data_IF_549190601101
#
_entry.id   IF_549190601101
#
_cell.length_a   1.000
_cell.length_b   1.000
_cell.length_c   1.000
_cell.angle_alpha   90.00
_cell.angle_beta   90.00
_cell.angle_gamma   90.00
#
_symmetry.space_group_name_H-M   'P 1'
#
loop_
_entity.id
_entity.type
_entity.pdbx_description
1 polymer ?
#
# COMPACT_ATOMS: atom_id res chain seq x y z
N UNK A 1 -5.50 -20.46 5.85
CA UNK A 1 -6.54 -19.97 5.53
C UNK A 1 -6.66 -18.55 6.02
N UNK A 2 -6.64 -16.91 5.36
CA UNK A 2 -6.64 -16.09 6.19
C UNK A 2 -7.57 -14.96 6.76
N UNK A 3 -7.87 -14.77 8.07
CA UNK A 3 -8.99 -13.83 8.37
C UNK A 3 -9.50 -13.04 6.63
N UNK A 4 -11.09 -12.83 7.16
CA UNK A 4 -10.71 -11.89 6.11
C UNK A 4 -12.43 -10.87 6.65
N UNK A 5 -12.28 -9.50 6.38
CA UNK A 5 -12.95 -8.79 7.16
C UNK A 5 -13.55 -8.03 6.19
N UNK A 6 -14.91 -7.77 6.20
CA UNK A 6 -15.93 -6.81 5.14
C UNK A 6 -15.98 -5.32 6.17
N UNK A 7 -16.52 -4.74 5.14
CA UNK A 7 -16.57 -3.29 5.95
C UNK A 7 -15.86 -2.71 6.68
N UNK A 8 -14.47 -3.04 6.45
CA UNK A 8 -13.05 -2.52 6.69
C UNK A 8 -13.30 -0.78 6.38
N UNK A 9 -12.64 -0.08 6.99
CA UNK A 9 -11.97 1.21 6.68
C UNK A 9 -10.57 1.40 6.85
N UNK A 10 -10.21 2.41 5.82
CA UNK A 10 -8.82 2.61 6.04
C UNK A 10 -8.98 4.21 5.77
N UNK A 11 -8.64 5.02 6.82
CA UNK A 11 -8.28 6.24 6.80
C UNK A 11 -7.04 6.96 7.63
N UNK A 12 -6.05 7.88 6.59
CA UNK A 12 -4.94 8.35 6.88
C UNK A 12 -5.13 10.26 6.78
N UNK A 13 -4.80 11.10 7.56
CA UNK A 13 -4.23 12.37 7.68
C UNK A 13 -3.32 12.73 7.39
N UNK A 14 -3.10 13.66 6.33
CA UNK A 14 -1.97 14.43 6.03
C UNK A 14 -0.82 13.14 5.56
N UNK A 15 -0.93 12.93 4.15
CA UNK A 15 -0.41 11.96 4.12
C UNK A 15 0.65 12.63 2.70
N UNK A 16 1.97 12.33 2.70
CA UNK A 16 2.95 12.43 1.75
C UNK A 16 2.41 10.98 0.67
N UNK A 17 2.09 11.31 -0.80
CA UNK A 17 2.27 10.49 -1.78
C UNK A 17 3.29 11.30 -3.02
N UNK A 18 3.79 9.47 -3.13
CA UNK A 18 4.66 9.84 -4.63
C UNK A 18 4.24 8.22 -5.57
N UNK A 19 3.76 8.37 -6.71
CA UNK A 19 3.74 7.78 -7.54
C UNK A 19 4.48 7.52 -8.37
N UNK A 20 5.23 6.75 -9.11
CA UNK A 20 6.03 6.67 -10.00
C UNK A 20 5.29 4.71 -10.86
N UNK A 21 6.47 4.59 -11.71
CA UNK A 21 6.41 3.87 -12.78
C UNK A 21 8.03 3.20 -12.56
N UNK A 22 8.38 2.26 -12.13
CA UNK A 22 9.44 2.25 -11.71
C UNK A 22 9.70 0.39 -11.44
N UNK A 23 10.63 -0.22 -11.54
CA UNK A 23 11.29 -1.25 -10.96
C UNK A 23 11.27 -1.26 -9.59
N UNK A 24 11.48 -2.38 -9.17
CA UNK A 24 11.88 -3.20 -7.32
C UNK A 24 12.94 -2.23 -7.08
N UNK A 25 14.16 -2.17 -8.07
CA UNK A 25 15.21 -1.58 -7.37
C UNK A 25 15.27 -0.36 -7.17
N UNK A 26 14.59 0.62 -8.34
CA UNK A 26 14.26 2.18 -8.52
C UNK A 26 12.83 2.34 -7.32
N UNK A 27 12.49 1.56 -6.66
CA UNK A 27 11.66 1.62 -5.57
C UNK A 27 12.02 1.85 -4.96
N UNK A 28 12.92 0.94 -4.10
CA UNK A 28 14.28 0.88 -3.02
C UNK A 28 14.69 1.85 -2.73
N UNK A 29 15.29 2.53 -4.20
CA UNK A 29 16.07 3.87 -4.41
C UNK A 29 14.97 5.29 -3.75
N UNK A 30 14.30 5.19 -4.24
CA UNK A 30 12.97 6.30 -4.19
C UNK A 30 12.76 6.15 -2.69
N UNK A 31 12.23 5.03 -2.21
CA UNK A 31 12.41 4.80 -0.42
C UNK A 31 12.99 5.56 0.35
N UNK A 32 14.93 5.50 -0.06
CA UNK A 32 15.95 5.79 0.86
C UNK A 32 15.92 7.44 0.78
N UNK A 33 15.18 8.02 -0.79
CA UNK A 33 15.41 9.77 -1.11
C UNK A 33 13.79 9.99 -0.12
N UNK A 34 12.61 9.57 -0.08
CA UNK A 34 11.72 9.72 0.50
C UNK A 34 11.94 9.96 2.08
N UNK A 35 12.56 9.27 2.69
CA UNK A 35 13.57 9.21 4.22
C UNK A 35 14.35 10.35 4.23
N UNK A 36 15.43 10.91 2.89
CA UNK A 36 16.20 11.82 3.40
C UNK A 36 15.40 13.16 3.10
N UNK A 37 14.64 13.20 2.38
CA UNK A 37 13.79 14.35 2.33
C UNK A 37 12.89 14.77 3.34
N UNK A 38 12.13 13.53 3.84
CA UNK A 38 11.63 13.59 5.59
C UNK A 38 12.35 14.10 6.28
N UNK A 39 13.51 13.70 6.68
CA UNK A 39 14.85 14.10 7.73
C UNK A 39 15.27 15.31 7.63
N UNK A 40 15.30 15.79 6.38
CA UNK A 40 15.46 17.48 5.74
C UNK A 40 14.60 18.44 6.20
N UNK A 41 13.35 18.00 6.10
CA UNK A 41 11.93 19.26 6.53
C UNK A 41 11.81 18.69 7.95
N UNK A 42 12.45 18.15 8.61
CA UNK A 42 12.33 17.50 10.06
C UNK A 42 11.03 16.91 10.36
N UNK A 43 10.07 16.22 9.25
CA UNK A 43 8.67 15.49 9.41
C UNK A 43 9.50 14.41 9.86
N UNK A 44 8.64 13.90 10.70
CA UNK A 44 8.83 11.88 11.19
C UNK A 44 7.61 11.65 10.30
N UNK A 45 6.95 10.26 10.09
CA UNK A 45 6.47 9.43 9.69
C UNK A 45 5.44 9.05 10.98
N UNK A 46 4.13 9.14 10.71
CA UNK A 46 3.30 9.27 11.99
C UNK A 46 1.94 8.46 11.01
N UNK A 47 2.26 6.83 11.22
CA UNK A 47 1.40 5.69 10.97
C UNK A 47 2.24 4.97 10.07
N UNK A 48 1.72 4.00 9.51
CA UNK A 48 2.43 3.15 8.81
C UNK A 48 2.44 3.16 7.20
N UNK A 49 3.18 2.84 6.49
CA UNK A 49 2.84 3.10 5.16
C UNK A 49 2.24 2.05 4.32
N UNK A 50 1.66 3.12 3.70
CA UNK A 50 1.28 2.03 2.16
C UNK A 50 1.10 2.04 1.22
N UNK A 51 1.21 1.10 0.32
CA UNK A 51 1.52 1.14 -1.12
C UNK A 51 0.65 0.62 -1.93
N UNK A 52 -0.12 1.33 -2.97
CA UNK A 52 -0.71 0.31 -4.05
C UNK A 52 -0.30 0.51 -5.68
N UNK A 53 -0.28 -0.74 -5.64
CA UNK A 53 0.18 -1.30 -7.45
C UNK A 53 -0.98 -1.01 -8.32
N UNK A 54 -0.69 -0.32 -9.18
CA UNK A 54 -1.99 -0.07 -10.26
C UNK A 54 -2.31 -0.87 -11.55
N UNK A 55 -0.67 -1.09 -11.87
CA UNK A 55 -0.37 -1.58 -12.86
C UNK A 55 0.77 -2.55 -13.39
N UNK A 56 1.24 -3.44 -13.58
CA UNK A 56 2.69 -3.60 -13.86
C UNK A 56 3.22 -4.27 -15.60
N UNK A 57 3.87 -4.03 -15.74
CA UNK A 57 4.10 -4.14 -17.21
C UNK A 57 5.61 -4.87 -17.37
N UNK A 58 5.07 -6.21 -18.20
CA UNK A 58 6.27 -6.86 -18.06
C UNK A 58 6.60 -7.01 -19.88
N UNK A 59 6.81 -5.99 -20.48
CA UNK A 59 7.31 -6.37 -21.56
C UNK A 59 9.01 -6.05 -21.92
N UNK A 60 9.02 -5.31 -20.43
CA UNK A 60 10.72 -4.75 -20.77
C UNK A 60 11.67 -5.68 -19.92
N UNK A 61 12.65 -5.84 -20.10
CA UNK A 61 14.04 -6.50 -19.41
C UNK A 61 13.36 -7.00 -17.79
N UNK A 62 12.76 -5.60 -17.22
CA UNK A 62 12.68 -6.08 -15.61
C UNK A 62 11.25 -5.42 -15.65
N UNK A 63 10.24 -5.93 -14.63
CA UNK A 63 8.97 -4.94 -14.48
C UNK A 63 9.07 -4.20 -14.14
N UNK A 64 7.86 -3.29 -14.71
CA UNK A 64 7.97 -1.77 -14.39
C UNK A 64 6.89 -1.75 -13.32
N UNK A 65 6.31 -1.06 -12.53
CA UNK A 65 5.21 -1.22 -11.63
C UNK A 65 4.70 0.23 -11.79
N UNK A 66 3.31 0.29 -11.90
CA UNK A 66 2.90 1.65 -11.75
C UNK A 66 2.42 1.70 -10.61
N UNK A 67 2.72 2.34 -9.28
CA UNK A 67 3.06 2.25 -8.02
C UNK A 67 2.65 3.55 -6.99
N UNK A 68 1.78 4.09 -5.93
CA UNK A 68 1.84 4.77 -5.18
C UNK A 68 2.20 4.58 -3.55
N UNK A 69 2.74 5.30 -3.16
CA UNK A 69 3.79 5.18 -1.91
C UNK A 69 3.00 6.25 -1.15
N UNK A 70 2.56 5.83 -0.24
CA UNK A 70 1.33 7.17 0.70
C UNK A 70 1.63 6.65 2.42
N UNK A 71 2.30 7.76 2.96
CA UNK A 71 3.37 8.11 4.29
C UNK A 71 2.40 8.89 4.75
N UNK A 72 1.83 8.62 6.03
CA UNK A 72 0.96 9.14 6.56
C UNK A 72 2.26 10.41 7.82
N UNK A 73 2.39 11.84 7.38
CA UNK A 73 3.58 13.00 7.84
C UNK A 73 2.94 13.13 9.72
N UNK A 74 3.52 13.78 10.43
CA UNK A 74 3.04 14.56 11.60
C UNK A 74 3.42 15.82 11.63
N UNK A 75 3.89 16.53 9.91
CA UNK A 75 3.82 18.23 9.78
C UNK A 75 3.18 18.33 8.83
N UNK A 76 2.62 19.48 8.69
CA UNK A 76 2.01 20.52 7.00
C UNK A 76 3.45 20.79 6.52
N UNK A 77 3.78 20.39 5.33
CA UNK A 77 5.01 20.59 4.62
C UNK A 77 4.82 21.04 3.35
N UNK A 78 5.45 21.89 2.68
CA UNK A 78 5.44 21.86 1.22
C UNK A 78 6.10 21.24 0.53
N UNK A 79 5.66 20.34 -0.39
CA UNK A 79 6.43 19.64 -0.67
C UNK A 79 6.81 19.91 -2.59
N UNK A 80 7.76 19.45 -3.09
CA UNK A 80 8.01 19.69 -4.77
C UNK A 80 7.56 18.50 -5.48
N UNK A 81 6.97 18.69 -6.60
CA UNK A 81 7.02 17.31 -7.71
C UNK A 81 8.19 16.68 -7.57
N UNK A 82 8.45 15.40 -7.28
CA UNK A 82 7.18 14.96 -7.52
C UNK A 82 5.90 14.05 -6.62
N UNK A 83 6.38 14.96 -5.83
CA UNK A 83 5.57 14.23 -4.08
C UNK A 83 4.04 15.61 -4.13
N UNK A 84 3.13 14.41 -3.16
CA UNK A 84 2.07 15.33 -3.42
C UNK A 84 2.08 15.55 -1.83
N UNK A 85 0.85 16.60 -1.19
CA UNK A 85 0.20 15.73 -0.10
C UNK A 85 -1.20 15.71 -0.06
N UNK A 86 -1.22 14.67 0.21
CA UNK A 86 -3.18 14.47 0.62
C UNK A 86 -3.59 14.75 1.56
N UNK A 87 -4.47 15.58 2.08
CA UNK A 87 -4.48 16.14 3.43
C UNK A 87 -5.72 15.14 3.93
N UNK A 88 -6.66 14.26 3.50
CA UNK A 88 -7.28 13.06 3.49
C UNK A 88 -7.40 12.40 2.87
N UNK A 89 -7.04 10.56 3.26
CA UNK A 89 -7.36 9.73 2.51
C UNK A 89 -8.02 8.33 3.10
N UNK A 90 -8.96 8.19 2.08
CA UNK A 90 -9.90 7.42 2.79
C UNK A 90 -10.66 6.19 2.23
N UNK A 91 -10.24 5.10 2.36
CA UNK A 91 -11.34 3.73 2.06
C UNK A 91 -12.81 3.85 3.12
N UNK A 92 -13.66 4.23 2.59
CA UNK A 92 -14.85 3.59 3.63
C UNK A 92 -15.66 2.83 3.66
N UNK A 93 -15.60 1.95 2.77
CA UNK A 93 -16.02 0.50 2.39
C UNK A 93 -15.34 -0.34 1.78
N UNK A 94 -14.26 -1.25 2.39
CA UNK A 94 -13.54 -1.87 1.56
C UNK A 94 -13.21 -3.54 2.67
N UNK A 95 -13.05 -5.05 1.83
CA UNK A 95 -12.65 -6.05 2.37
C UNK A 95 -10.94 -6.06 2.53
N UNK A 96 -10.97 -6.39 3.83
CA UNK A 96 -9.50 -6.57 4.15
C UNK A 96 -9.08 -8.40 4.38
N UNK A 97 -8.02 -8.68 4.43
CA UNK A 97 -7.16 -9.88 4.56
C UNK A 97 -5.87 -9.34 4.99
N UNK A 98 -5.64 -10.11 6.24
CA UNK A 98 -4.04 -9.93 6.78
C UNK A 98 -2.94 -11.42 6.73
N UNK A 99 -1.89 -10.50 6.26
CA UNK A 99 -0.53 -11.35 5.41
C UNK A 99 0.59 -11.42 6.55
N UNK A 100 0.79 -12.67 7.05
CA UNK A 100 1.93 -12.77 7.88
C UNK A 100 2.99 -13.83 7.05
N UNK A 101 4.16 -12.80 7.44
CA UNK A 101 5.49 -14.04 6.85
C UNK A 101 6.10 -13.24 5.58
N UNK A 102 6.27 -14.30 5.03
CA UNK A 102 7.09 -14.27 3.93
C UNK A 102 6.56 -13.67 2.37
N UNK A 103 7.27 -12.14 2.86
CA UNK A 103 6.59 -10.93 1.26
C UNK A 103 6.14 -11.88 0.21
N UNK A 104 7.06 -13.52 -0.04
CA UNK A 104 7.00 -13.67 -1.43
C UNK A 104 5.93 -14.40 -2.00
N UNK A 105 4.58 -14.68 -0.22
CA UNK A 105 3.65 -14.73 -0.74
C UNK A 105 2.40 -13.77 -0.41
N UNK A 106 2.93 -12.98 -0.47
CA UNK A 106 1.72 -11.62 -0.68
C UNK A 106 0.82 -11.62 -1.92
N UNK A 107 1.19 -11.97 -2.92
CA UNK A 107 0.50 -12.26 -3.89
C UNK A 107 -0.33 -13.29 -3.84
N UNK A 108 -0.18 -14.50 -3.23
CA UNK A 108 -1.06 -15.49 -2.95
C UNK A 108 -2.13 -14.45 -1.85
N UNK A 109 -1.75 -14.27 -0.93
CA UNK A 109 -2.78 -13.43 0.19
C UNK A 109 -3.39 -12.50 -0.98
N UNK A 110 -3.15 -11.30 -1.62
CA UNK A 110 -3.96 -10.73 -2.42
C UNK A 110 -4.89 -11.69 -3.91
N UNK A 111 -4.26 -12.70 -3.86
CA UNK A 111 -5.82 -13.47 -4.95
C UNK A 111 -6.66 -14.21 -4.34
N UNK A 112 -6.40 -14.45 -2.77
CA UNK A 112 -7.16 -15.18 -1.92
C UNK A 112 -8.06 -14.12 -1.49
N UNK A 113 -7.72 -12.41 -1.60
CA UNK A 113 -9.12 -11.71 -1.03
C UNK A 113 -9.34 -11.07 -2.58
N UNK A 114 -8.96 -11.53 -3.82
CA UNK A 114 -9.80 -10.87 -4.99
C UNK A 114 -10.49 -12.51 -5.25
N UNK A 115 -10.74 -13.14 -4.87
CA UNK A 115 -11.35 -14.75 -5.01
C UNK A 115 -12.87 -14.77 -4.19
N UNK A 116 -12.29 -13.81 -2.87
CA UNK A 116 -13.21 -13.78 -2.02
C UNK A 116 -14.48 -12.84 -2.20
N UNK A 117 -13.72 -11.71 -2.64
CA UNK A 117 -14.92 -10.48 -3.18
C UNK A 117 -15.54 -11.19 -4.31
N UNK A 118 -14.87 -11.69 -5.84
CA UNK A 118 -15.93 -12.26 -6.77
C UNK A 118 -16.80 -13.34 -5.96
N UNK A 119 -16.52 -14.05 -4.78
CA UNK A 119 -17.30 -15.20 -4.44
C UNK A 119 -18.95 -14.35 -4.21
N UNK A 120 -18.28 -13.22 -2.99
CA UNK A 120 -19.59 -12.59 -2.87
C UNK A 120 -20.23 -12.18 -3.31
N UNK A 121 -20.13 -11.52 -4.79
CA UNK A 121 -20.80 -10.85 -5.84
C UNK A 121 -20.52 -9.64 -5.53
N UNK A 122 -19.32 -8.65 -5.18
CA UNK A 122 -18.73 -7.69 -4.74
C UNK A 122 -17.96 -7.33 -5.39
N UNK A 123 -18.33 -6.18 -6.11
CA UNK A 123 -17.38 -5.01 -7.48
C UNK A 123 -16.39 -4.40 -6.60
N UNK A 124 -14.76 -4.73 -6.84
CA UNK A 124 -13.79 -3.75 -6.55
C UNK A 124 -13.95 -2.97 -7.41
N UNK A 125 -13.91 -1.92 -6.68
CA UNK A 125 -13.44 -0.28 -6.84
C UNK A 125 -12.11 0.32 -7.28
N UNK A 126 -11.29 -0.23 -6.33
CA UNK A 126 -9.60 0.51 -6.27
C UNK A 126 -8.87 -0.58 -6.45
N UNK A 127 -7.75 -0.16 -6.38
CA UNK A 127 -6.41 -0.98 -5.97
C UNK A 127 -6.42 -1.82 -4.94
N UNK A 128 -5.45 -2.48 -4.88
CA UNK A 128 -5.63 -3.28 -3.40
C UNK A 128 -4.61 -2.43 -2.63
N UNK A 129 -4.38 -1.92 -1.43
CA UNK A 129 -3.82 -0.58 -0.75
C UNK A 129 -3.07 -1.31 0.62
N UNK A 130 -1.87 -2.30 0.32
CA UNK A 130 -0.78 -2.56 1.76
C UNK A 130 -0.33 -2.24 2.71
N UNK A 131 -0.94 -2.16 3.55
CA UNK A 131 -1.11 -1.71 4.57
C UNK A 131 0.57 -2.44 5.81
N UNK A 132 1.47 -1.74 5.69
CA UNK A 132 2.44 -2.51 6.40
C UNK A 132 2.16 -2.07 8.17
N UNK A 133 1.78 -3.44 8.58
CA UNK A 133 1.21 -3.49 9.82
C UNK A 133 2.57 -3.46 11.02
N UNK A 134 3.16 -4.41 10.35
CA UNK A 134 4.41 -5.00 11.24
C UNK A 134 5.84 -5.30 10.03
N UNK A 135 6.89 -4.32 10.27
CA UNK A 135 8.05 -4.40 9.74
C UNK A 135 8.64 -5.80 9.88
N UNK A 136 9.53 -6.54 9.07
CA UNK A 136 10.74 -7.63 9.51
C UNK A 136 11.51 -6.80 10.73
N UNK A 137 11.71 -7.69 12.07
CA UNK A 137 12.61 -7.42 12.46
C UNK A 137 14.07 -7.30 12.04
N UNK A 138 14.06 -8.32 11.24
CA UNK A 138 15.85 -8.13 10.47
C UNK A 138 15.78 -8.64 9.01
N UNK A 139 16.78 -8.65 8.49
CA UNK A 139 16.39 -8.97 7.36
C UNK A 139 16.10 -10.38 6.82
N UNK A 140 16.39 -11.22 8.34
CA UNK A 140 16.58 -12.59 8.11
C UNK A 140 15.43 -13.15 8.59
N UNK A 141 14.62 -12.19 9.45
CA UNK A 141 13.54 -12.48 9.80
C UNK A 141 12.57 -12.07 9.06
N UNK A 142 11.79 -12.34 7.68
CA UNK A 142 11.03 -12.21 6.96
C UNK A 142 9.61 -12.76 7.83
N UNK A 143 9.34 -13.85 8.58
CA UNK A 143 8.06 -14.63 9.17
C UNK A 143 7.65 -13.25 10.11
N UNK A 144 8.25 -12.45 10.69
CA UNK A 144 7.39 -11.34 11.51
C UNK A 144 6.87 -9.87 11.00
N UNK A 145 7.01 -10.17 9.52
CA UNK A 145 5.83 -9.36 8.62
C UNK A 145 4.85 -9.61 8.84
N UNK A 146 4.13 -8.16 8.89
CA UNK A 146 2.42 -8.20 8.87
C UNK A 146 2.08 -7.04 7.83
N UNK A 147 1.05 -7.59 6.87
CA UNK A 147 0.66 -6.67 5.94
C UNK A 147 -0.86 -6.88 5.83
N UNK A 148 -1.93 -5.82 6.25
CA UNK A 148 -3.17 -5.72 5.97
C UNK A 148 -3.00 -4.95 4.42
N UNK A 149 -3.92 -5.63 3.49
CA UNK A 149 -4.31 -6.01 2.10
C UNK A 149 -5.93 -5.30 2.33
N UNK A 150 -6.27 -4.21 1.88
CA UNK A 150 -7.37 -3.47 1.34
C UNK A 150 -7.61 -3.45 -0.02
N UNK A 151 -8.80 -3.79 0.01
CA UNK A 151 -9.77 -3.48 -1.53
C UNK A 151 -11.00 -3.00 -1.55
N UNK A 152 -10.74 -1.56 -1.80
CA UNK A 152 -12.26 -0.80 -2.08
C UNK A 152 -13.70 -1.78 -3.00
N UNK A 153 -14.81 -1.84 -2.05
CA UNK A 153 -15.76 -2.34 -2.78
C UNK A 153 -16.79 -1.65 -3.13
N UNK A 154 -17.63 -1.53 -4.17
CA UNK A 154 -18.97 -1.61 -4.02
C UNK A 154 -19.90 -2.58 -3.59
N UNK A 155 -21.12 -1.96 -3.10
CA UNK A 155 -22.14 -2.79 -2.84
C UNK A 155 -22.80 -3.17 -3.81
N UNK A 156 -23.22 -2.25 -4.28
CA UNK A 156 -24.02 -1.90 -5.41
C UNK A 156 -23.82 -3.29 -6.99
N UNK A 157 -24.62 -3.98 -6.93
CA UNK A 157 -24.87 -5.15 -7.99
C UNK A 157 -25.72 -4.53 -9.03
N UNK A 158 -25.24 -4.16 -10.18
CA UNK A 158 -26.67 -3.76 -11.52
C UNK A 158 -26.19 -5.18 -12.30
#
# INVERSE_FOLDING_TARGET
MHEIIENAKLEMKNVLSYRTKATQQQLAQSSLEIEKFLQKNVAKRNGSSVTATFAVDTTGAEPMLDIEILIPIDKNISVPAPYTIKPVFRLKNAVKIRHYGNPALLQNTANELMSYIKDKGLMPITAGYNVTVQEPSSPTDIDSLIVDIYVGVCDNIL
#
